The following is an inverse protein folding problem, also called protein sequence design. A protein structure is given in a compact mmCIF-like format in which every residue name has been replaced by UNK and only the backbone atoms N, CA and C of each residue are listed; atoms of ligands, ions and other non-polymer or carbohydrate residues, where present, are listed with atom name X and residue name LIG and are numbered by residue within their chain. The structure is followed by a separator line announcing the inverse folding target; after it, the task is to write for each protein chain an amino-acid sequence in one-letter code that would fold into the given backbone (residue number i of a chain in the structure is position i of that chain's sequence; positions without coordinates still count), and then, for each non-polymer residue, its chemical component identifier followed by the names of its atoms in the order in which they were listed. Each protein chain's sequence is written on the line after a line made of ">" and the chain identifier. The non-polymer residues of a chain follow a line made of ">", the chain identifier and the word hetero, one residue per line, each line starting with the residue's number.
data_IF_767459127039
#
_entry.id   IF_767459127039
#
_cell.length_a   1.000
_cell.length_b   1.000
_cell.length_c   1.000
_cell.angle_alpha   90.00
_cell.angle_beta   90.00
_cell.angle_gamma   90.00
#
_symmetry.space_group_name_H-M   'P 1'
#
loop_
_entity.id
_entity.type
_entity.pdbx_description
1 polymer ?
2 non-polymer ?
3 non-polymer ?
4 water ?
#
# COMPACT_ATOMS: atom_id res chain seq x y z
N UNK A 5 -21.35 1.63 6.71
CA UNK A 5 -21.82 2.29 5.47
C UNK A 5 -20.69 3.19 4.93
N UNK A 6 -20.21 2.92 3.70
CA UNK A 6 -19.13 3.69 3.04
C UNK A 6 -19.74 4.69 2.06
N UNK A 7 -19.16 5.91 1.98
CA UNK A 7 -19.45 6.91 0.93
C UNK A 7 -19.10 6.30 -0.43
N UNK A 8 -19.62 6.90 -1.52
CA UNK A 8 -19.34 6.50 -2.91
C UNK A 8 -17.82 6.46 -3.14
N UNK A 9 -17.11 7.52 -2.74
CA UNK A 9 -15.66 7.62 -2.97
C UNK A 9 -14.94 6.53 -2.17
N UNK A 10 -15.39 6.23 -0.94
CA UNK A 10 -14.77 5.16 -0.13
C UNK A 10 -15.08 3.76 -0.72
N UNK A 11 -16.25 3.58 -1.37
CA UNK A 11 -16.52 2.32 -2.09
C UNK A 11 -15.54 2.16 -3.25
N UNK A 12 -15.24 3.25 -4.00
CA UNK A 12 -14.22 3.21 -5.06
C UNK A 12 -12.86 2.81 -4.45
N UNK A 13 -12.51 3.40 -3.30
CA UNK A 13 -11.27 3.06 -2.58
C UNK A 13 -11.27 1.59 -2.19
N UNK A 14 -12.39 1.09 -1.67
CA UNK A 14 -12.48 -0.34 -1.28
C UNK A 14 -12.29 -1.24 -2.52
N UNK A 15 -12.85 -0.85 -3.68
CA UNK A 15 -12.68 -1.58 -4.93
C UNK A 15 -11.22 -1.68 -5.32
N UNK A 16 -10.51 -0.53 -5.26
CA UNK A 16 -9.06 -0.48 -5.56
C UNK A 16 -8.32 -1.42 -4.62
N UNK A 17 -8.59 -1.33 -3.31
CA UNK A 17 -7.94 -2.18 -2.30
C UNK A 17 -8.13 -3.65 -2.65
N UNK A 18 -9.38 -4.06 -2.98
CA UNK A 18 -9.66 -5.45 -3.36
C UNK A 18 -8.81 -5.83 -4.57
N UNK A 19 -8.72 -4.94 -5.56
CA UNK A 19 -7.91 -5.21 -6.76
C UNK A 19 -6.44 -5.38 -6.36
N UNK A 20 -5.90 -4.51 -5.50
CA UNK A 20 -4.47 -4.60 -5.13
C UNK A 20 -4.17 -5.92 -4.41
N UNK A 21 -5.18 -6.50 -3.72
CA UNK A 21 -5.04 -7.77 -2.98
C UNK A 21 -5.40 -8.99 -3.84
N UNK A 22 -5.86 -8.79 -5.09
CA UNK A 22 -6.39 -9.84 -5.97
C UNK A 22 -5.27 -10.64 -6.65
N UNK A 23 -5.58 -11.85 -7.12
CA UNK A 23 -4.58 -12.74 -7.75
C UNK A 23 -3.98 -12.08 -8.99
N UNK A 24 -4.75 -11.20 -9.67
CA UNK A 24 -4.32 -10.49 -10.89
C UNK A 24 -2.95 -9.83 -10.68
N UNK A 25 -2.69 -9.27 -9.48
CA UNK A 25 -1.49 -8.47 -9.20
C UNK A 25 -0.54 -9.15 -8.22
N UNK A 26 -0.80 -10.43 -7.87
CA UNK A 26 -0.07 -11.12 -6.80
C UNK A 26 1.43 -11.23 -7.07
N UNK A 27 1.85 -11.32 -8.36
CA UNK A 27 3.26 -11.50 -8.70
C UNK A 27 4.13 -10.34 -8.22
N UNK A 28 3.58 -9.12 -8.11
CA UNK A 28 4.32 -7.94 -7.63
C UNK A 28 3.70 -7.30 -6.38
N UNK A 29 2.47 -7.69 -5.98
CA UNK A 29 1.84 -7.09 -4.78
C UNK A 29 2.28 -7.76 -3.48
N UNK A 30 2.77 -9.01 -3.52
CA UNK A 30 2.93 -9.84 -2.31
C UNK A 30 3.85 -9.20 -1.25
N UNK A 31 4.90 -8.43 -1.58
CA UNK A 31 5.71 -7.80 -0.51
C UNK A 31 4.93 -6.79 0.33
N UNK A 32 3.77 -6.32 -0.16
CA UNK A 32 2.96 -5.26 0.46
C UNK A 32 1.74 -5.80 1.19
N UNK A 33 1.58 -7.13 1.25
CA UNK A 33 0.40 -7.79 1.83
C UNK A 33 0.34 -7.63 3.34
N UNK A 34 1.51 -7.68 4.01
CA UNK A 34 1.60 -7.73 5.48
C UNK A 34 2.69 -6.77 5.96
N UNK A 35 2.66 -6.35 7.24
CA UNK A 35 3.72 -5.47 7.74
C UNK A 35 5.08 -6.09 7.49
N UNK A 36 6.06 -5.26 7.12
CA UNK A 36 7.46 -5.68 6.99
C UNK A 36 7.90 -6.27 8.33
N UNK A 37 8.32 -7.54 8.32
CA UNK A 37 8.91 -8.19 9.50
C UNK A 37 10.42 -7.98 9.40
N UNK A 38 10.89 -6.85 9.95
CA UNK A 38 12.27 -6.38 9.83
C UNK A 38 13.23 -7.44 10.38
N UNK A 39 12.93 -7.97 11.57
CA UNK A 39 13.74 -8.99 12.26
C UNK A 39 13.85 -10.26 11.41
N UNK A 40 12.72 -10.74 10.85
CA UNK A 40 12.67 -11.94 10.01
C UNK A 40 13.51 -11.78 8.74
N UNK A 41 13.54 -10.57 8.14
CA UNK A 41 14.24 -10.29 6.88
C UNK A 41 15.68 -9.79 7.12
N UNK A 42 16.09 -9.66 8.39
CA UNK A 42 17.42 -9.19 8.78
C UNK A 42 17.63 -7.71 8.50
N UNK A 43 16.54 -6.93 8.42
CA UNK A 43 16.59 -5.49 8.12
C UNK A 43 16.61 -4.72 9.44
N UNK A 44 17.74 -4.80 10.17
CA UNK A 44 17.83 -4.31 11.56
C UNK A 44 17.87 -2.79 11.65
N UNK A 45 17.91 -2.09 10.49
CA UNK A 45 17.88 -0.62 10.40
C UNK A 45 16.50 -0.13 9.93
N UNK A 46 15.56 -1.04 9.60
CA UNK A 46 14.28 -0.68 8.98
C UNK A 46 13.52 0.37 9.80
N UNK A 47 13.32 0.11 11.10
CA UNK A 47 12.51 0.98 11.97
C UNK A 47 13.26 2.25 12.40
N UNK A 48 14.56 2.34 12.11
CA UNK A 48 15.33 3.59 12.30
C UNK A 48 15.09 4.53 11.11
N UNK A 49 14.85 3.95 9.92
CA UNK A 49 14.70 4.69 8.66
C UNK A 49 13.23 4.98 8.38
N UNK A 50 12.34 4.01 8.65
CA UNK A 50 10.88 4.11 8.39
C UNK A 50 10.17 4.32 9.73
N UNK A 51 9.68 5.55 9.95
CA UNK A 51 9.04 5.97 11.21
C UNK A 51 7.57 5.54 11.24
N UNK A 52 6.93 5.41 10.06
CA UNK A 52 5.49 5.11 9.95
C UNK A 52 5.27 3.95 8.97
N UNK A 53 5.48 2.70 9.41
CA UNK A 53 5.24 1.54 8.53
C UNK A 53 3.78 1.49 8.07
N UNK A 54 3.56 0.97 6.86
CA UNK A 54 2.20 0.80 6.31
C UNK A 54 2.22 -0.35 5.31
N UNK A 55 1.09 -1.06 5.19
CA UNK A 55 0.99 -2.24 4.32
C UNK A 55 -0.50 -2.46 4.03
N UNK A 56 -0.83 -3.32 3.07
CA UNK A 56 -2.22 -3.47 2.62
C UNK A 56 -3.11 -4.13 3.67
N UNK A 57 -2.56 -5.03 4.53
CA UNK A 57 -3.40 -5.64 5.59
C UNK A 57 -3.82 -4.57 6.58
N UNK A 58 -2.95 -3.59 6.85
CA UNK A 58 -3.26 -2.48 7.77
C UNK A 58 -4.30 -1.56 7.11
N UNK A 59 -4.15 -1.28 5.80
CA UNK A 59 -5.15 -0.46 5.06
C UNK A 59 -6.51 -1.18 5.10
N UNK A 60 -6.52 -2.50 4.89
CA UNK A 60 -7.76 -3.30 4.90
C UNK A 60 -8.42 -3.23 6.27
N UNK A 61 -7.66 -3.40 7.36
CA UNK A 61 -8.20 -3.33 8.74
C UNK A 61 -8.81 -1.95 8.97
N UNK A 62 -8.12 -0.88 8.54
CA UNK A 62 -8.62 0.50 8.73
C UNK A 62 -9.90 0.70 7.92
N UNK A 63 -9.97 0.17 6.69
CA UNK A 63 -11.19 0.31 5.86
C UNK A 63 -12.35 -0.44 6.55
N UNK A 64 -12.10 -1.67 7.04
CA UNK A 64 -13.14 -2.50 7.68
C UNK A 64 -13.66 -1.83 8.96
N UNK A 65 -12.78 -1.11 9.68
CA UNK A 65 -13.10 -0.43 10.95
C UNK A 65 -13.67 0.97 10.71
N UNK A 66 -13.85 1.38 9.43
CA UNK A 66 -14.35 2.71 9.04
C UNK A 66 -13.44 3.81 9.62
N UNK A 67 -12.13 3.52 9.70
CA UNK A 67 -11.12 4.49 10.15
C UNK A 67 -11.04 5.63 9.14
N UNK A 68 -10.98 5.33 7.83
CA UNK A 68 -10.84 6.37 6.78
C UNK A 68 -12.14 7.15 6.66
N UNK A 69 -12.07 8.48 6.77
CA UNK A 69 -13.25 9.35 6.67
C UNK A 69 -13.45 9.80 5.22
N UNK A 70 -12.40 9.74 4.37
CA UNK A 70 -12.50 10.13 2.96
C UNK A 70 -11.43 9.44 2.13
N UNK A 71 -11.54 9.54 0.81
CA UNK A 71 -10.63 8.91 -0.16
C UNK A 71 -9.20 9.40 0.04
N UNK A 72 -9.02 10.70 0.34
CA UNK A 72 -7.70 11.34 0.51
C UNK A 72 -6.93 10.63 1.63
N UNK A 73 -7.61 10.30 2.74
CA UNK A 73 -6.97 9.65 3.90
C UNK A 73 -6.51 8.25 3.50
N UNK A 74 -7.38 7.51 2.78
CA UNK A 74 -7.05 6.18 2.26
C UNK A 74 -5.82 6.27 1.34
N UNK A 75 -5.83 7.19 0.37
CA UNK A 75 -4.74 7.33 -0.60
C UNK A 75 -3.43 7.67 0.11
N UNK A 76 -3.49 8.50 1.17
CA UNK A 76 -2.28 8.88 1.93
C UNK A 76 -1.61 7.64 2.52
N UNK A 77 -2.37 6.66 3.03
CA UNK A 77 -1.77 5.42 3.58
C UNK A 77 -1.21 4.56 2.46
N UNK A 78 -1.91 4.43 1.33
CA UNK A 78 -1.38 3.61 0.22
C UNK A 78 -0.07 4.25 -0.28
N UNK A 79 -0.03 5.58 -0.41
CA UNK A 79 1.19 6.25 -0.90
C UNK A 79 2.30 6.18 0.14
N UNK A 80 1.96 6.23 1.44
CA UNK A 80 2.96 6.08 2.52
C UNK A 80 3.66 4.73 2.37
N UNK A 81 2.87 3.68 2.10
CA UNK A 81 3.38 2.32 1.91
C UNK A 81 4.43 2.30 0.78
N UNK A 82 4.12 2.93 -0.37
CA UNK A 82 5.07 2.95 -1.51
C UNK A 82 6.28 3.82 -1.15
N UNK A 83 6.05 4.98 -0.53
CA UNK A 83 7.13 5.91 -0.17
C UNK A 83 8.13 5.25 0.78
N UNK A 84 7.63 4.45 1.73
CA UNK A 84 8.52 3.71 2.67
C UNK A 84 9.45 2.79 1.87
N UNK A 85 8.90 2.12 0.85
CA UNK A 85 9.66 1.22 -0.02
C UNK A 85 10.76 2.00 -0.77
N UNK A 86 10.41 3.17 -1.33
CA UNK A 86 11.35 4.02 -2.09
C UNK A 86 12.40 4.66 -1.18
N UNK A 87 12.04 4.91 0.09
CA UNK A 87 13.00 5.49 1.06
C UNK A 87 14.02 4.44 1.51
N UNK A 88 13.56 3.22 1.85
CA UNK A 88 14.42 2.22 2.50
C UNK A 88 15.37 1.55 1.50
N UNK A 89 14.88 1.26 0.29
CA UNK A 89 15.56 0.38 -0.68
C UNK A 89 16.29 1.17 -1.75
N UNK A 90 17.45 0.68 -2.23
CA UNK A 90 18.08 1.27 -3.42
C UNK A 90 17.10 1.24 -4.60
N UNK A 91 17.12 2.26 -5.47
CA UNK A 91 16.12 2.36 -6.55
C UNK A 91 16.14 1.22 -7.57
N UNK A 92 17.21 0.43 -7.63
CA UNK A 92 17.38 -0.69 -8.58
C UNK A 92 17.02 -2.04 -7.93
N UNK A 93 16.49 -2.05 -6.69
CA UNK A 93 16.11 -3.29 -5.99
C UNK A 93 14.85 -3.87 -6.62
N UNK A 94 14.75 -5.22 -6.71
CA UNK A 94 13.57 -5.92 -7.25
C UNK A 94 12.28 -5.45 -6.56
N UNK A 95 12.32 -5.23 -5.22
CA UNK A 95 11.10 -4.86 -4.47
C UNK A 95 10.61 -3.48 -4.91
N UNK A 96 11.53 -2.58 -5.30
CA UNK A 96 11.18 -1.24 -5.81
C UNK A 96 10.49 -1.35 -7.18
N UNK A 97 10.97 -2.24 -8.07
CA UNK A 97 10.30 -2.48 -9.36
C UNK A 97 8.87 -2.97 -9.12
N UNK A 98 8.68 -3.83 -8.11
CA UNK A 98 7.36 -4.36 -7.76
C UNK A 98 6.48 -3.22 -7.21
N UNK A 99 7.04 -2.35 -6.34
CA UNK A 99 6.32 -1.18 -5.81
C UNK A 99 5.83 -0.28 -6.95
N UNK A 100 6.73 0.04 -7.91
CA UNK A 100 6.42 0.92 -9.06
C UNK A 100 5.22 0.36 -9.83
N UNK A 101 5.24 -0.96 -10.10
CA UNK A 101 4.17 -1.64 -10.86
C UNK A 101 2.84 -1.57 -10.10
N UNK A 102 2.85 -1.87 -8.79
CA UNK A 102 1.60 -1.82 -8.00
C UNK A 102 1.13 -0.37 -7.86
N UNK A 103 2.06 0.59 -7.73
CA UNK A 103 1.65 2.00 -7.62
C UNK A 103 1.02 2.48 -8.93
N UNK A 104 1.50 1.98 -10.09
CA UNK A 104 0.88 2.32 -11.38
C UNK A 104 -0.57 1.84 -11.39
N UNK A 105 -0.83 0.60 -10.93
CA UNK A 105 -2.21 0.07 -10.85
C UNK A 105 -3.05 1.02 -9.97
N UNK A 106 -2.50 1.37 -8.80
CA UNK A 106 -3.19 2.22 -7.83
C UNK A 106 -3.53 3.60 -8.43
N UNK A 107 -2.51 4.31 -8.94
CA UNK A 107 -2.67 5.72 -9.36
C UNK A 107 -3.65 5.81 -10.53
N UNK A 108 -3.56 4.89 -11.50
CA UNK A 108 -4.44 4.98 -12.68
C UNK A 108 -5.89 4.74 -12.27
N UNK A 109 -6.15 3.83 -11.32
CA UNK A 109 -7.54 3.56 -10.93
C UNK A 109 -8.03 4.62 -9.94
N UNK A 110 -7.15 5.09 -9.04
CA UNK A 110 -7.51 6.17 -8.10
C UNK A 110 -7.95 7.42 -8.89
N UNK A 111 -7.30 7.67 -10.05
CA UNK A 111 -7.59 8.83 -10.90
C UNK A 111 -9.01 8.77 -11.48
N UNK A 112 -9.63 7.57 -11.52
CA UNK A 112 -11.00 7.34 -12.04
C UNK A 112 -12.05 7.47 -10.93
N UNK A 113 -11.68 8.09 -9.79
CA UNK A 113 -12.57 8.39 -8.65
C UNK A 113 -13.85 9.08 -9.16
N UNK A 114 -15.04 8.62 -8.76
CA UNK A 114 -16.28 9.32 -9.14
C UNK A 114 -16.38 10.66 -8.41
N UNK A 115 -16.87 11.70 -9.11
CA UNK A 115 -17.07 13.06 -8.57
C UNK A 115 -18.48 13.18 -8.00
X LIG B 1 11.17 -3.44 1.53
X LIG B 1 11.94 -6.95 0.91
X LIG B 1 13.53 -5.21 1.42
X LIG B 1 14.58 -6.09 1.21
X LIG B 1 14.29 -7.40 0.86
X LIG B 1 12.98 -7.79 0.71
X LIG B 1 12.62 -9.18 0.23
X LIG B 1 13.38 -9.47 -2.17
X LIG B 1 10.88 -8.79 -3.13
X LIG B 1 16.01 -5.66 1.29
X LIG B 1 17.85 -2.51 1.22
X LIG B 1 16.89 -6.44 1.66
X LIG B 1 16.28 -4.40 0.92
X LIG B 1 17.64 -3.87 0.87
X LIG B 1 18.27 -3.48 2.14
X LIG B 1 12.36 -9.17 -1.27
X LIG B 1 11.11 -8.84 -1.77
X LIG B 1 11.90 -9.08 -4.02
X LIG B 1 13.15 -9.42 -3.53
X LIG B 1 12.22 -5.68 1.25
X LIG B 1 11.05 -4.80 1.43
X LIG B 1 9.72 -5.11 1.46
X LIG B 1 9.97 -2.91 1.61
X LIG B 1 9.09 -3.94 1.56
X LIG B 1 7.65 -3.72 1.59
X LIG C 1 2.47 6.72 -11.21
X LIG C 1 2.88 5.72 -10.31
X LIG C 1 1.84 6.16 -12.44
X LIG C 1 2.68 5.25 -13.12
X LIG D 1 -5.70 7.94 11.79
X LIG D 1 -6.00 6.62 11.38
X LIG D 1 -6.40 8.35 13.04
X LIG D 1 -7.73 7.90 13.10
X LIG E 1 18.72 4.41 -0.94
X LIG E 1 18.84 3.49 0.12
X LIG E 1 17.30 4.83 -1.20
X LIG E 1 17.05 6.20 -0.98
#
# INVERSE_FOLDING_TARGET
>A
GSMGKLSEQLKHCNGILKELLSKKHAAYAWPFYKPVDASALGLHDYHDIIKHPMDLSTVKRKMENRDYRDAQEFAADVRLMFSNCYKYNPPDHDVVAMARKLQDVFEFRYAKMPD
>B hetero
1 UM8 N1 N3 C4 C5 C6 C7 C8 C10 C13 C15 C17 O N4 C16 C18 C9 C14 C12 C11 C3 C2 C1 N2 N C
>C hetero
1 EDO C1 O1 C2 O2
>D hetero
1 EDO C1 O1 C2 O2
>E hetero
1 EDO C1 O1 C2 O2
#
